data_IF_417273571593
#
_entry.id   IF_417273571593
#
_cell.length_a   1.000
_cell.length_b   1.000
_cell.length_c   1.000
_cell.angle_alpha   90.00
_cell.angle_beta   90.00
_cell.angle_gamma   90.00
#
_symmetry.space_group_name_H-M   'P 1'
#
loop_
_entity.id
_entity.type
_entity.pdbx_description
1 polymer ?
#
# COMPACT_ATOMS: atom_id res chain seq x y z
N UNK A 1 20.64 -38.85 -40.91
CA UNK A 1 21.57 -39.05 -40.24
C UNK A 1 21.13 -38.92 -38.78
N UNK A 2 20.54 -40.42 -37.89
CA UNK A 2 20.37 -40.26 -36.08
C UNK A 2 21.77 -39.61 -35.88
N UNK A 3 21.24 -38.55 -35.31
CA UNK A 3 22.00 -37.94 -34.04
C UNK A 3 22.44 -39.11 -32.72
N UNK A 4 23.34 -38.99 -32.54
CA UNK A 4 23.64 -39.94 -31.29
C UNK A 4 23.37 -39.18 -30.12
N UNK A 5 23.08 -40.53 -29.03
CA UNK A 5 22.15 -39.96 -27.57
C UNK A 5 22.68 -39.10 -27.57
N UNK A 6 24.36 -39.09 -27.21
CA UNK A 6 25.39 -38.10 -26.91
C UNK A 6 25.36 -36.24 -27.74
N UNK A 7 25.27 -36.51 -28.54
CA UNK A 7 24.65 -35.60 -29.18
C UNK A 7 23.82 -34.51 -29.04
N UNK A 8 22.55 -36.02 -28.52
CA UNK A 8 21.51 -35.13 -28.37
C UNK A 8 21.45 -34.74 -26.99
N UNK A 9 22.16 -35.42 -26.40
CA UNK A 9 22.02 -34.75 -24.70
C UNK A 9 22.97 -33.46 -24.27
N UNK A 10 23.98 -33.08 -25.50
CA UNK A 10 24.75 -32.25 -25.16
C UNK A 10 24.26 -30.53 -25.94
N UNK A 11 23.02 -30.89 -26.37
CA UNK A 11 21.99 -30.04 -27.17
C UNK A 11 21.30 -29.99 -26.20
N UNK A 12 20.61 -30.32 -25.31
CA UNK A 12 19.81 -30.15 -24.45
C UNK A 12 20.16 -29.61 -23.20
N UNK A 13 21.62 -29.62 -22.71
CA UNK A 13 22.53 -29.39 -21.84
C UNK A 13 22.78 -27.99 -22.50
N UNK A 14 22.79 -27.56 -23.60
CA UNK A 14 23.47 -26.53 -24.02
C UNK A 14 22.06 -24.91 -24.11
N UNK A 15 20.85 -25.51 -24.74
CA UNK A 15 19.63 -25.33 -24.52
C UNK A 15 19.48 -24.74 -22.97
N UNK A 16 19.60 -25.65 -22.02
CA UNK A 16 19.21 -25.41 -20.64
C UNK A 16 20.03 -24.26 -20.09
N UNK A 17 21.53 -24.12 -20.44
CA UNK A 17 22.40 -23.25 -19.92
C UNK A 17 21.62 -21.93 -20.56
N UNK A 18 21.53 -22.00 -21.97
CA UNK A 18 21.01 -20.60 -22.98
C UNK A 18 19.95 -20.41 -21.84
N UNK A 19 18.97 -21.00 -21.42
CA UNK A 19 17.37 -20.63 -20.54
C UNK A 19 18.04 -20.10 -19.39
N UNK A 20 18.74 -20.62 -18.74
CA UNK A 20 19.17 -19.98 -17.13
C UNK A 20 19.68 -19.20 -17.16
N UNK A 21 20.38 -18.46 -18.17
CA UNK A 21 21.26 -17.82 -18.36
C UNK A 21 20.59 -16.41 -19.00
N UNK A 22 19.35 -16.46 -19.59
CA UNK A 22 18.57 -15.79 -19.97
C UNK A 22 17.84 -15.44 -18.85
N UNK A 23 17.01 -16.35 -18.24
CA UNK A 23 16.16 -16.19 -17.76
C UNK A 23 16.81 -15.62 -16.62
N UNK A 24 17.96 -16.05 -15.54
CA UNK A 24 18.39 -15.41 -14.73
C UNK A 24 19.58 -14.27 -14.92
N UNK A 25 19.80 -13.71 -16.29
CA UNK A 25 20.07 -12.14 -16.53
C UNK A 25 18.29 -11.42 -16.08
N UNK A 26 17.62 -12.13 -16.85
CA UNK A 26 16.19 -10.70 -16.83
C UNK A 26 16.09 -10.47 -15.64
N UNK A 27 15.65 -12.06 -14.61
CA UNK A 27 15.43 -11.74 -13.28
C UNK A 27 16.50 -10.47 -12.39
N UNK A 28 18.00 -10.67 -12.73
CA UNK A 28 18.56 -9.05 -12.12
C UNK A 28 18.88 -8.51 -12.88
N UNK A 29 18.22 -8.43 -14.32
CA UNK A 29 18.01 -6.55 -14.84
C UNK A 29 16.71 -6.20 -14.11
N UNK A 30 15.75 -7.08 -13.84
CA UNK A 30 14.46 -6.55 -13.51
C UNK A 30 14.64 -5.99 -12.04
N UNK A 31 15.76 -6.65 -11.40
CA UNK A 31 15.88 -6.55 -9.92
C UNK A 31 16.53 -5.15 -9.37
N UNK A 32 17.60 -5.30 -10.12
CA UNK A 32 19.22 -4.06 -9.87
C UNK A 32 19.37 -3.21 -11.23
N UNK A 33 18.43 -2.86 -12.48
CA UNK A 33 18.62 -1.65 -13.22
C UNK A 33 17.90 -0.41 -13.02
N UNK A 34 18.29 0.63 -12.46
CA UNK A 34 17.18 1.20 -12.21
C UNK A 34 16.51 1.95 -13.76
N UNK A 35 17.03 2.12 -14.60
CA UNK A 35 16.86 2.45 -16.27
C UNK A 35 15.56 1.48 -16.68
N UNK A 36 15.94 0.27 -16.22
CA UNK A 36 14.86 -0.92 -16.75
C UNK A 36 13.49 -0.63 -15.78
N UNK A 37 13.73 -0.41 -14.64
CA UNK A 37 12.63 -0.61 -13.47
C UNK A 37 12.04 1.01 -13.93
N UNK A 38 12.71 1.83 -14.09
CA UNK A 38 12.36 3.72 -14.48
C UNK A 38 11.33 3.08 -15.20
N UNK A 39 11.53 2.24 -16.17
CA UNK A 39 10.63 2.04 -17.55
C UNK A 39 9.63 1.34 -17.54
N UNK A 40 9.24 0.53 -16.74
CA UNK A 40 8.34 -0.20 -15.94
C UNK A 40 7.77 0.59 -15.41
N UNK A 41 7.85 1.28 -14.25
CA UNK A 41 7.03 2.56 -13.79
C UNK A 41 6.50 3.34 -14.38
N UNK A 42 6.97 3.62 -15.69
CA UNK A 42 6.51 4.82 -16.63
C UNK A 42 5.48 4.04 -17.33
N UNK A 43 5.75 2.70 -18.17
CA UNK A 43 4.46 2.05 -18.83
C UNK A 43 3.78 1.49 -18.22
N UNK A 44 3.91 1.43 -16.51
CA UNK A 44 2.42 1.08 -15.64
C UNK A 44 1.78 2.22 -15.43
N UNK A 45 2.28 3.52 -15.50
CA UNK A 45 1.68 4.72 -15.33
C UNK A 45 0.52 5.53 -16.31
N UNK A 46 1.42 5.31 -17.89
CA UNK A 46 0.83 5.54 -19.06
C UNK A 46 -0.08 4.82 -19.14
N UNK A 47 -0.55 2.97 -18.80
CA UNK A 47 -1.19 2.40 -18.99
C UNK A 47 -2.53 2.28 -17.64
N UNK A 48 -2.36 2.67 -16.56
CA UNK A 48 -3.37 3.01 -15.71
C UNK A 48 -4.12 4.31 -15.66
N UNK A 49 -3.09 5.29 -16.51
CA UNK A 49 -3.87 7.01 -16.30
C UNK A 49 -3.70 7.39 -18.11
N UNK A 50 -4.34 6.21 -18.73
CA UNK A 50 -4.18 6.77 -20.34
C UNK A 50 -3.16 7.42 -20.71
N UNK A 51 -2.35 8.26 -19.78
CA UNK A 51 -1.46 9.12 -20.51
C UNK A 51 0.39 8.72 -21.19
N UNK A 52 0.60 10.01 -21.69
CA UNK A 52 1.56 9.35 -22.88
C UNK A 52 3.35 9.65 -21.83
N UNK A 53 3.87 8.84 -22.07
CA UNK A 53 5.30 8.77 -21.05
C UNK A 53 5.83 9.84 -20.71
N UNK A 54 5.69 11.16 -21.51
CA UNK A 54 6.39 12.73 -21.61
C UNK A 54 5.32 13.00 -19.88
N UNK A 55 4.24 12.27 -19.80
CA UNK A 55 3.16 13.26 -19.05
C UNK A 55 3.94 12.99 -17.51
N UNK A 56 4.80 12.02 -17.11
CA UNK A 56 4.95 11.71 -15.90
C UNK A 56 7.09 11.94 -15.96
N UNK A 57 7.11 12.84 -15.06
CA UNK A 57 8.73 12.89 -14.32
C UNK A 57 9.35 12.21 -13.16
N UNK A 58 10.31 11.35 -12.94
CA UNK A 58 10.64 10.62 -12.33
C UNK A 58 11.75 11.67 -11.45
N UNK A 59 11.48 12.06 -10.31
CA UNK A 59 11.78 13.38 -9.72
C UNK A 59 12.91 12.44 -8.78
N UNK A 60 12.77 11.24 -8.14
CA UNK A 60 13.80 10.26 -7.29
C UNK A 60 13.46 8.77 -7.02
N UNK A 61 14.44 8.23 -6.78
CA UNK A 61 14.21 6.49 -6.83
C UNK A 61 15.00 5.95 -5.78
N UNK A 62 14.24 4.63 -4.73
CA UNK A 62 15.33 4.14 -3.70
C UNK A 62 15.12 2.75 -4.48
N UNK A 63 16.79 2.63 -4.61
CA UNK A 63 16.93 1.41 -4.71
C UNK A 63 16.84 0.22 -4.30
N UNK A 64 16.32 -0.97 -5.22
CA UNK A 64 15.92 -2.23 -3.94
C UNK A 64 17.34 -2.82 -3.51
N UNK A 65 16.77 -3.55 -2.28
CA UNK A 65 18.13 -3.84 -1.52
C UNK A 65 17.41 -4.04 -0.35
N UNK A 66 18.60 -4.86 0.29
CA UNK A 66 18.54 -5.80 1.71
C UNK A 66 18.28 -4.10 3.24
N UNK A 67 16.84 -3.97 3.51
CA UNK A 67 16.74 -3.02 4.68
C UNK A 67 16.53 -3.69 6.02
N UNK A 68 17.19 -2.77 7.03
CA UNK A 68 17.11 -3.99 8.10
C UNK A 68 15.56 -2.92 9.14
N UNK A 69 14.99 -4.07 9.10
CA UNK A 69 13.74 -3.41 9.82
C UNK A 69 14.14 -4.13 11.44
N UNK A 70 13.77 -3.00 12.33
CA UNK A 70 14.28 -2.52 13.72
C UNK A 70 12.83 -3.46 14.34
N UNK A 71 13.21 -4.20 14.62
CA UNK A 71 12.21 -5.49 15.77
C UNK A 71 12.76 -5.33 17.47
N UNK A 72 13.28 -4.38 18.02
CA UNK A 72 14.00 -4.29 19.15
C UNK A 72 14.99 -5.74 19.80
N UNK A 73 15.30 -6.15 18.43
CA UNK A 73 16.64 -7.37 18.96
C UNK A 73 17.99 -6.78 17.92
N UNK A 74 19.39 -7.20 18.63
CA UNK A 74 20.21 -6.93 18.47
C UNK A 74 20.78 -6.85 17.03
N UNK A 75 19.98 -8.03 15.96
CA UNK A 75 19.63 -7.87 14.77
C UNK A 75 18.55 -7.95 14.24
N UNK A 76 18.42 -7.06 13.67
CA UNK A 76 17.40 -6.36 12.78
C UNK A 76 16.68 -7.36 11.87
N UNK A 77 15.59 -7.88 11.46
CA UNK A 77 14.99 -8.76 10.43
C UNK A 77 15.53 -7.77 9.09
N UNK A 78 16.02 -9.02 8.25
CA UNK A 78 16.62 -8.33 7.03
C UNK A 78 15.53 -8.74 6.17
N UNK A 79 14.79 -7.31 5.77
CA UNK A 79 14.06 -7.75 4.71
C UNK A 79 14.35 -7.32 3.48
N UNK A 80 13.37 -7.27 2.18
CA UNK A 80 13.75 -6.84 0.98
C UNK A 80 12.64 -6.05 0.52
N UNK A 81 13.38 -4.82 0.50
CA UNK A 81 13.02 -3.73 0.15
C UNK A 81 12.92 -3.37 -1.72
N UNK A 82 12.03 -3.14 -2.19
CA UNK A 82 11.67 -3.16 -3.73
C UNK A 82 12.22 -1.66 -3.93
N UNK A 83 11.98 -1.67 -4.91
CA UNK A 83 11.84 -0.04 -5.59
C UNK A 83 10.82 0.57 -5.65
N UNK A 84 11.23 1.66 -5.04
CA UNK A 84 10.01 3.12 -4.73
C UNK A 84 10.86 4.39 -5.48
N UNK A 85 9.64 5.12 -6.60
CA UNK A 85 9.99 5.93 -6.79
C UNK A 85 9.02 7.08 -6.95
N UNK A 86 9.51 8.24 -6.62
CA UNK A 86 8.94 9.40 -6.90
C UNK A 86 8.74 9.94 -7.64
N UNK A 87 7.45 10.40 -8.33
CA UNK A 87 7.14 10.89 -9.65
C UNK A 87 6.63 11.81 -9.80
N UNK A 88 6.25 12.91 -10.55
CA UNK A 88 5.66 13.92 -10.83
C UNK A 88 4.49 13.81 -11.68
N UNK A 89 3.46 14.13 -11.74
CA UNK A 89 1.98 14.10 -13.00
C UNK A 89 1.11 15.20 -12.39
N UNK A 90 1.10 16.21 -13.38
CA UNK A 90 -0.20 17.18 -13.25
C UNK A 90 0.20 18.19 -11.84
N UNK A 91 1.33 18.53 -11.39
CA UNK A 91 1.34 18.88 -10.85
C UNK A 91 1.43 18.41 -9.03
N UNK A 92 1.46 17.37 -8.90
CA UNK A 92 1.30 16.53 -7.89
C UNK A 92 2.30 15.72 -8.37
N UNK A 93 3.10 15.10 -6.81
CA UNK A 93 3.90 14.51 -6.78
C UNK A 93 3.59 12.95 -5.67
N UNK A 94 3.76 11.85 -6.10
CA UNK A 94 3.25 10.54 -5.30
C UNK A 94 4.62 9.46 -5.32
N UNK A 95 4.35 8.73 -5.05
CA UNK A 95 5.14 7.48 -4.74
C UNK A 95 4.64 6.39 -5.62
N UNK A 96 5.53 5.53 -6.74
CA UNK A 96 5.20 4.14 -7.29
C UNK A 96 6.17 3.36 -6.34
N UNK A 97 5.64 2.30 -5.76
CA UNK A 97 6.01 0.91 -5.06
C UNK A 97 5.76 -0.18 -6.01
N UNK A 98 6.75 -1.10 -5.90
CA UNK A 98 6.52 -2.65 -6.41
C UNK A 98 6.00 -3.66 -5.17
N UNK A 99 4.99 -4.49 -5.05
CA UNK A 99 4.45 -5.38 -4.18
C UNK A 99 4.04 -6.50 -5.09
N UNK A 100 4.94 -7.33 -4.38
CA UNK A 100 4.99 -8.51 -5.54
C UNK A 100 4.93 -9.01 -6.84
N UNK A 101 5.48 -8.07 -7.41
CA UNK A 101 5.93 -8.29 -8.73
C UNK A 101 5.03 -7.35 -9.46
N UNK A 102 4.37 -6.71 -9.14
CA UNK A 102 3.36 -5.71 -9.60
C UNK A 102 3.85 -4.10 -9.37
N UNK A 103 3.18 -3.12 -9.88
CA UNK A 103 3.56 -1.77 -9.32
C UNK A 103 2.12 -1.47 -8.70
N UNK A 104 2.29 -0.10 -8.01
CA UNK A 104 1.52 0.34 -7.33
C UNK A 104 2.02 1.67 -7.20
N UNK A 105 0.94 2.67 -6.69
CA UNK A 105 0.95 4.31 -6.62
C UNK A 105 -0.32 4.27 -5.91
N UNK A 106 0.26 5.89 -5.20
CA UNK A 106 -0.71 6.31 -3.95
C UNK A 106 -0.84 7.86 -4.87
N UNK A 107 -1.26 8.00 -5.95
CA UNK A 107 -1.14 9.50 -6.57
C UNK A 107 -2.76 9.65 -6.95
N UNK A 108 -3.53 8.82 -6.32
CA UNK A 108 -5.38 8.76 -6.07
C UNK A 108 -5.31 9.12 -4.80
N UNK A 109 -4.64 8.96 -3.91
CA UNK A 109 -4.88 8.89 -2.58
C UNK A 109 -5.16 9.71 -1.56
N UNK A 110 -5.04 11.55 -1.89
CA UNK A 110 -6.07 12.44 -1.41
C UNK A 110 -7.90 11.99 -1.90
N UNK A 111 -7.68 11.66 -3.04
CA UNK A 111 -8.73 11.55 -3.91
C UNK A 111 -9.85 10.51 -3.03
N UNK A 112 -8.95 9.80 -2.81
CA UNK A 112 -9.69 8.38 -2.12
C UNK A 112 -10.28 8.66 -0.95
N UNK A 113 -9.34 9.55 -0.41
CA UNK A 113 -9.32 9.78 1.40
C UNK A 113 -10.69 11.05 1.10
N UNK A 114 -10.88 11.82 0.33
CA UNK A 114 -11.31 12.51 0.54
C UNK A 114 -13.24 12.17 0.37
N UNK A 115 -13.14 11.44 -0.87
CA UNK A 115 -14.22 10.49 -1.29
C UNK A 115 -14.75 9.72 -0.12
N UNK A 116 -13.92 8.80 0.60
CA UNK A 116 -14.43 8.35 2.13
C UNK A 116 -14.89 9.29 2.61
N UNK A 117 -14.20 10.56 3.16
CA UNK A 117 -14.92 11.40 4.39
C UNK A 117 -15.92 11.80 3.80
N UNK A 118 -16.15 11.92 2.38
CA UNK A 118 -17.92 12.74 2.25
C UNK A 118 -18.70 11.51 2.26
N UNK A 119 -18.27 10.44 1.96
CA UNK A 119 -19.23 9.30 2.08
C UNK A 119 -19.87 9.36 3.65
N UNK A 120 -18.50 9.15 3.97
CA UNK A 120 -19.12 8.85 5.97
C UNK A 120 -20.03 10.06 6.57
N UNK A 121 -19.72 11.18 5.96
CA UNK A 121 -20.24 12.56 6.27
C UNK A 121 -21.84 12.34 5.92
N UNK A 122 -22.18 12.38 4.53
CA UNK A 122 -23.18 11.66 4.18
C UNK A 122 -24.13 10.50 4.43
N UNK A 123 -23.82 9.45 4.92
CA UNK A 123 -24.04 7.88 5.16
C UNK A 123 -23.95 7.92 6.77
N UNK A 124 -23.15 8.58 7.34
CA UNK A 124 -23.27 8.29 9.07
C UNK A 124 -23.14 9.21 10.00
N UNK A 125 -22.51 10.55 9.67
CA UNK A 125 -22.72 11.96 10.53
C UNK A 125 -21.77 13.25 9.61
N UNK A 126 -22.34 13.79 10.18
CA UNK A 126 -21.40 15.18 9.21
C UNK A 126 -20.43 15.52 9.87
N UNK A 127 -20.40 15.01 11.05
CA UNK A 127 -18.97 15.80 11.77
C UNK A 127 -18.01 14.30 11.56
N UNK A 128 -17.55 13.43 10.72
CA UNK A 128 -16.28 13.47 9.85
C UNK A 128 -15.77 14.36 9.43
N UNK A 129 -14.32 14.48 9.37
CA UNK A 129 -13.63 15.46 8.67
C UNK A 129 -12.88 15.01 7.99
N UNK A 130 -11.92 13.83 8.31
CA UNK A 130 -11.37 13.19 7.44
C UNK A 130 -11.42 11.83 7.22
N UNK A 131 -10.76 11.13 6.59
CA UNK A 131 -10.12 9.28 6.86
C UNK A 131 -9.09 9.20 5.95
N UNK A 132 -7.76 8.55 7.18
CA UNK A 132 -6.66 8.46 6.40
C UNK A 132 -6.50 7.02 6.06
N UNK A 133 -5.49 7.10 5.08
CA UNK A 133 -5.14 6.22 3.82
C UNK A 133 -3.49 6.35 3.78
N UNK A 134 -3.07 5.02 3.96
CA UNK A 134 -1.55 4.53 3.64
C UNK A 134 -1.47 4.13 2.21
N UNK A 135 -0.52 4.10 1.38
CA UNK A 135 -0.67 3.81 -0.13
C UNK A 135 -0.69 2.29 0.47
N UNK A 136 -0.24 1.39 1.10
CA UNK A 136 -0.89 0.03 1.48
C UNK A 136 -2.04 -0.29 1.62
N UNK A 137 -2.67 0.19 2.26
CA UNK A 137 -4.22 0.35 1.87
C UNK A 137 -5.24 0.57 0.76
N UNK A 138 -4.61 0.82 -0.33
CA UNK A 138 -5.03 1.42 -2.08
C UNK A 138 -4.30 -0.23 -2.04
N UNK A 139 -3.31 -0.40 -1.96
CA UNK A 139 -2.56 -1.70 -2.84
C UNK A 139 -3.41 -3.15 -2.15
N UNK A 140 -3.89 -3.30 -0.89
CA UNK A 140 -4.88 -4.11 -0.45
C UNK A 140 -5.92 -4.18 -0.75
N UNK A 141 -6.88 -2.69 -0.76
CA UNK A 141 -7.83 -2.93 -1.91
C UNK A 141 -8.37 -3.36 -2.88
N UNK A 142 -7.62 -3.23 -3.82
CA UNK A 142 -7.04 -3.58 -5.11
C UNK A 142 -6.59 -5.14 -5.55
N UNK A 143 -6.00 -5.18 -4.48
CA UNK A 143 -5.80 -7.16 -4.46
C UNK A 143 -6.94 -8.12 -3.58
N UNK A 144 -7.63 -7.83 -2.77
CA UNK A 144 -8.78 -8.07 -2.02
C UNK A 144 -10.33 -8.16 -3.20
N UNK A 145 -10.26 -6.60 -3.54
CA UNK A 145 -11.57 -7.30 -4.59
C UNK A 145 -11.03 -7.24 -5.98
N UNK A 146 -10.06 -7.50 -6.02
CA UNK A 146 -9.42 -8.57 -7.29
C UNK A 146 -9.50 -7.33 -8.57
N UNK A 147 -9.64 -6.16 -8.30
CA UNK A 147 -9.59 -4.99 -9.30
C UNK A 147 -8.39 -5.15 -10.36
N UNK A 148 -7.29 -5.49 -9.83
CA UNK A 148 -5.90 -5.39 -10.72
C UNK A 148 -5.35 -4.16 -10.47
N UNK A 149 -4.19 -3.80 -10.20
CA UNK A 149 -3.09 -2.69 -9.85
C UNK A 149 -3.17 -1.61 -11.12
N UNK A 150 -3.93 -1.77 -12.17
CA UNK A 150 -4.31 -0.56 -13.45
C UNK A 150 -5.69 -0.08 -13.00
N UNK A 151 -6.21 -0.79 -12.38
CA UNK A 151 -8.06 0.11 -11.54
C UNK A 151 -7.77 1.57 -11.09
N UNK A 152 -8.22 2.01 -12.14
CA UNK A 152 -8.99 3.56 -11.39
C UNK A 152 -9.65 3.38 -10.69
N UNK A 153 -9.38 4.01 -9.38
CA UNK A 153 -10.20 4.00 -8.47
C UNK A 153 -11.18 5.59 -8.30
N UNK A 154 -12.44 5.55 -7.92
CA UNK A 154 -13.08 6.30 -8.05
C UNK A 154 -14.33 6.20 -7.10
N UNK A 155 -15.04 7.79 -7.40
CA UNK A 155 -15.91 7.86 -5.73
C UNK A 155 -17.01 7.33 -5.58
N UNK A 156 -17.54 6.37 -6.74
CA UNK A 156 -18.11 4.90 -6.57
C UNK A 156 -18.00 3.99 -5.86
N UNK A 157 -16.40 4.31 -5.38
CA UNK A 157 -15.64 2.48 -4.53
C UNK A 157 -15.69 3.22 -2.97
N UNK A 158 -16.15 4.40 -2.71
CA UNK A 158 -15.68 4.90 -1.20
C UNK A 158 -16.64 3.56 -0.56
N UNK A 159 -17.63 3.60 0.08
CA UNK A 159 -17.90 2.46 0.79
C UNK A 159 -17.37 0.91 0.39
N UNK A 160 -17.30 0.55 -0.64
CA UNK A 160 -16.28 -0.99 -0.55
C UNK A 160 -14.75 -0.82 0.12
N UNK A 161 -14.03 0.80 -0.25
CA UNK A 161 -12.94 0.67 0.66
C UNK A 161 -13.22 0.94 1.59
N UNK A 162 -13.88 1.78 2.45
CA UNK A 162 -14.45 2.10 3.69
C UNK A 162 -14.98 0.67 4.19
N UNK A 163 -15.31 -0.62 3.27
CA UNK A 163 -15.21 -2.30 4.04
C UNK A 163 -14.25 -3.32 3.66
N UNK A 164 -13.13 -2.32 3.05
CA UNK A 164 -12.55 -3.53 2.83
C UNK A 164 -10.84 -3.31 3.41
N UNK A 165 -10.56 -2.07 3.32
CA UNK A 165 -8.94 -1.57 4.10
C UNK A 165 -9.50 -1.32 5.36
N UNK A 166 -9.95 -0.74 6.22
CA UNK A 166 -9.76 -0.86 8.12
C UNK A 166 -10.18 -2.36 8.70
N UNK A 167 -9.89 -3.62 8.51
CA UNK A 167 -10.32 -4.57 8.24
C UNK A 167 -9.13 -5.89 8.07
N UNK A 168 -7.78 -5.53 7.74
CA UNK A 168 -6.99 -6.45 7.66
C UNK A 168 -6.53 -7.61 8.52
N UNK A 169 -6.96 -8.30 7.94
CA UNK A 169 -6.71 -9.87 9.14
C UNK A 169 -5.68 -10.48 9.06
N UNK A 170 -4.21 -9.70 7.82
CA UNK A 170 -3.11 -9.88 7.87
C UNK A 170 -1.98 -9.95 8.73
N UNK A 171 -1.50 -11.16 8.86
CA UNK A 171 -0.54 -11.56 10.61
C UNK A 171 0.46 -9.98 10.69
N UNK A 172 1.13 -9.80 11.89
CA UNK A 172 2.54 -9.64 13.04
C UNK A 172 2.69 -8.50 13.80
N UNK A 173 2.36 -7.18 13.44
CA UNK A 173 2.49 -6.72 14.07
C UNK A 173 1.26 -5.24 15.16
N UNK A 174 1.31 -4.92 16.09
CA UNK A 174 -0.32 -5.03 16.86
C UNK A 174 -0.66 -3.75 16.70
N UNK A 175 -0.37 -2.70 16.05
CA UNK A 175 -1.12 -1.84 15.65
C UNK A 175 -1.36 -0.83 14.19
N UNK A 176 -2.27 -1.60 13.45
CA UNK A 176 -2.45 -1.30 11.98
C UNK A 176 -3.65 -0.16 12.52
N UNK A 177 -3.66 1.17 12.39
CA UNK A 177 -4.92 1.51 12.69
C UNK A 177 -5.59 2.48 11.22
N UNK A 178 -6.76 2.38 11.29
CA UNK A 178 -7.23 2.79 10.46
C UNK A 178 -7.63 4.36 10.96
N UNK A 179 -7.69 5.68 10.72
CA UNK A 179 -7.71 6.61 11.06
C UNK A 179 -9.02 7.41 10.71
N UNK A 180 -9.61 7.14 11.29
CA UNK A 180 -11.00 8.34 10.98
C UNK A 180 -10.73 9.80 12.06
N UNK A 181 -10.97 11.23 11.26
CA UNK A 181 -11.08 12.52 11.86
C UNK A 181 -12.63 12.41 12.11
N UNK A 182 -13.44 13.29 13.18
CA UNK A 182 -14.00 13.66 13.85
C UNK A 182 -14.03 14.75 14.67
N UNK A 183 -15.44 15.58 14.50
CA UNK A 183 -15.51 16.73 15.07
C UNK A 183 -16.36 16.40 16.48
N UNK A 184 -15.73 16.03 17.46
CA UNK A 184 -16.31 16.14 18.80
C UNK A 184 -16.43 16.93 19.70
N UNK A 185 -15.93 18.13 19.17
CA UNK A 185 -15.98 19.63 20.11
C UNK A 185 -17.37 20.22 20.50
N UNK A 186 -18.56 19.54 19.92
CA UNK A 186 -19.71 19.90 20.56
C UNK A 186 -20.39 19.19 21.48
N UNK A 187 -19.13 18.04 22.05
CA UNK A 187 -19.75 16.90 22.62
C UNK A 187 -19.48 17.28 24.37
N UNK A 188 -20.24 17.40 25.64
CA UNK A 188 -19.84 17.07 27.11
C UNK A 188 -19.41 15.99 27.76
N UNK A 189 -19.36 14.95 26.56
CA UNK A 189 -19.84 13.69 27.08
C UNK A 189 -19.26 12.38 26.54
N UNK A 190 -17.61 12.28 26.01
CA UNK A 190 -17.13 11.42 25.34
C UNK A 190 -17.28 9.89 25.37
N UNK A 191 -17.82 9.39 26.39
CA UNK A 191 -18.16 8.16 26.35
C UNK A 191 -19.64 7.57 25.93
N UNK A 192 -20.48 8.65 26.03
CA UNK A 192 -21.46 8.44 25.21
C UNK A 192 -21.66 9.03 23.46
N UNK A 193 -20.27 9.74 23.43
CA UNK A 193 -20.02 9.76 22.12
C UNK A 193 -19.84 8.55 21.26
N UNK A 194 -18.92 8.00 21.93
CA UNK A 194 -18.46 6.85 21.50
C UNK A 194 -18.99 5.60 21.40
N UNK A 195 -19.92 5.47 22.03
CA UNK A 195 -20.96 4.33 21.96
C UNK A 195 -22.08 4.80 21.14
N UNK A 196 -22.08 6.16 20.85
CA UNK A 196 -23.20 6.34 19.75
C UNK A 196 -22.85 5.86 18.37
N UNK A 197 -21.15 6.76 18.01
CA UNK A 197 -21.15 6.77 16.83
C UNK A 197 -20.24 5.18 16.04
N UNK A 198 -19.91 4.62 17.47
CA UNK A 198 -19.64 3.09 16.76
C UNK A 198 -20.72 2.33 16.65
N UNK A 199 -21.97 2.43 17.32
CA UNK A 199 -23.44 2.28 16.23
C UNK A 199 -23.55 2.48 15.35
N UNK A 200 -23.24 3.63 15.03
CA UNK A 200 -23.88 4.50 13.96
C UNK A 200 -22.56 3.85 12.68
N UNK A 201 -21.33 3.33 12.64
CA UNK A 201 -20.79 3.31 12.15
C UNK A 201 -21.29 1.68 11.49
N UNK A 202 -21.15 0.76 12.61
CA UNK A 202 -21.92 -0.46 12.51
C UNK A 202 -22.97 -0.79 11.62
N UNK A 203 -24.17 0.27 11.60
CA UNK A 203 -25.08 0.09 10.98
C UNK A 203 -24.94 0.18 9.41
N UNK A 204 -23.67 0.72 9.03
CA UNK A 204 -23.33 1.19 7.74
C UNK A 204 -22.13 0.49 7.29
N UNK A 205 -21.14 -0.07 7.97
CA UNK A 205 -19.94 -1.04 8.17
C UNK A 205 -19.78 -1.91 8.90
N UNK A 206 -18.96 -2.90 7.77
CA UNK A 206 -18.72 -4.25 8.71
C UNK A 206 -17.65 -4.03 9.59
N UNK A 207 -17.62 -3.96 10.66
CA UNK A 207 -16.57 -3.37 11.64
C UNK A 207 -16.10 -4.71 12.58
N UNK A 208 -14.70 -5.07 12.62
CA UNK A 208 -14.72 -6.06 13.42
C UNK A 208 -15.19 -5.63 15.26
N UNK A 209 -15.01 -7.07 15.72
CA UNK A 209 -15.78 -6.85 16.81
C UNK A 209 -15.09 -6.23 18.24
N UNK A 210 -14.01 -6.34 17.78
CA UNK A 210 -12.57 -5.54 18.64
C UNK A 210 -12.40 -3.87 18.47
N UNK A 211 -13.31 -3.60 17.62
CA UNK A 211 -13.29 -2.04 16.80
C UNK A 211 -13.87 -1.09 18.18
N UNK A 212 -13.16 0.19 18.67
CA UNK A 212 -13.42 0.95 19.56
C UNK A 212 -13.36 2.19 18.78
N UNK A 213 -13.90 3.43 20.02
CA UNK A 213 -13.72 4.70 19.61
C UNK A 213 -12.58 5.21 20.40
N UNK A 214 -11.98 6.22 20.64
CA UNK A 214 -11.69 7.00 22.13
C UNK A 214 -11.11 8.46 21.54
N UNK A 215 -11.21 9.60 22.15
CA UNK A 215 -10.82 10.81 22.53
C UNK A 215 -11.06 11.66 22.00
N UNK A 216 -12.14 11.99 21.10
CA UNK A 216 -12.30 13.18 20.39
C UNK A 216 -12.15 13.27 18.97
N UNK A 217 -11.00 12.27 18.48
CA UNK A 217 -10.70 12.16 17.13
C UNK A 217 -10.89 10.72 17.07
N UNK A 218 -11.84 9.74 16.19
CA UNK A 218 -11.91 8.39 16.23
C UNK A 218 -10.89 7.44 15.54
N UNK A 219 -9.92 7.44 16.12
CA UNK A 219 -8.99 6.05 15.83
C UNK A 219 -9.78 5.21 16.04
N UNK A 220 -10.10 4.38 14.93
CA UNK A 220 -10.53 2.98 15.01
C UNK A 220 -9.40 2.28 15.24
N UNK A 221 -9.51 1.93 15.99
CA UNK A 221 -8.26 0.61 16.80
C UNK A 221 -8.48 -0.90 16.44
N UNK A 222 -8.03 -1.47 15.36
CA UNK A 222 -8.83 -3.07 15.37
C UNK A 222 -7.34 -3.81 16.22
N UNK A 223 -7.59 -4.13 17.13
CA UNK A 223 -6.42 -4.88 18.11
C UNK A 223 -6.36 -6.00 17.80
N UNK A 224 -4.98 -6.60 17.20
CA UNK A 224 -4.87 -8.06 17.11
C UNK A 224 -4.07 -8.46 18.19
N UNK A 225 -4.90 -8.88 19.12
CA UNK A 225 -4.23 -9.40 20.90
C UNK A 225 -3.22 -9.11 21.62
N UNK A 226 -3.86 -8.25 22.44
CA UNK A 226 -2.94 -7.72 23.35
C UNK A 226 -2.04 -8.60 24.21
N UNK A 227 -0.45 -9.15 23.57
CA UNK A 227 0.82 -9.34 24.59
C UNK A 227 1.61 -8.67 24.46
N UNK A 228 1.96 -8.07 25.59
CA UNK A 228 2.87 -6.75 26.45
C UNK A 228 3.76 -5.19 25.36
N UNK A 229 3.66 -4.34 26.19
CA UNK A 229 4.17 -3.25 26.17
C UNK A 229 5.66 -3.23 25.51
N UNK A 230 5.48 -2.33 24.30
CA UNK A 230 6.50 -1.58 23.49
C UNK A 230 5.73 -0.34 22.93
N UNK A 231 7.21 0.70 23.49
CA UNK A 231 6.55 1.91 23.44
C UNK A 231 6.67 2.01 21.79
N UNK A 232 5.99 3.55 21.51
CA UNK A 232 5.24 4.04 20.41
C UNK A 232 6.35 5.11 19.51
N UNK A 233 6.52 4.14 18.26
CA UNK A 233 7.06 5.35 17.16
C UNK A 233 5.97 5.71 16.07
N UNK A 234 5.80 6.84 16.13
CA UNK A 234 5.04 7.44 15.09
C UNK A 234 6.10 7.53 13.63
N UNK A 235 5.79 6.49 12.57
CA UNK A 235 6.51 6.95 11.43
C UNK A 235 5.49 7.50 10.48
N UNK A 236 4.27 8.63 10.45
CA UNK A 236 4.37 9.26 9.52
C UNK A 236 5.36 10.30 9.32
N UNK A 237 6.61 9.79 8.41
CA UNK A 237 7.33 10.99 7.66
C UNK A 237 8.01 10.93 6.21
N UNK A 238 7.11 11.29 5.66
CA UNK A 238 7.55 12.18 4.31
C UNK A 238 9.00 12.42 4.44
N UNK A 239 9.89 12.62 5.34
CA UNK A 239 11.22 12.76 5.83
C UNK A 239 12.09 11.85 6.52
N UNK A 240 12.34 10.80 5.64
CA UNK A 240 13.59 10.18 5.53
C UNK A 240 13.92 9.90 4.30
N UNK A 241 14.22 10.81 2.71
CA UNK A 241 15.04 10.54 2.19
C UNK A 241 16.72 11.30 2.65
N UNK A 242 17.27 9.93 2.82
CA UNK A 242 18.92 10.35 3.30
C UNK A 242 19.19 11.32 1.51
N UNK A 243 19.26 12.52 1.71
CA UNK A 243 20.28 13.19 0.77
C UNK A 243 21.43 12.44 1.09
N UNK A 244 21.80 11.70 -0.47
CA UNK A 244 23.43 12.21 -0.55
C UNK A 244 24.06 13.24 -0.93
#
# INVERSE_FOLDING_TARGET
MKSSKKTKTKIIVAVLAVCLAVFGVYKFVDTYSHSYAENKVINYLCQKYDEDASAFEVLDYRQAGIGFRDNGLIIGNIVWVNFAFEVKYNDKTFFVKKYKGEYYDDYQLEDIEKWCTDWLKDNVDERFTGFNLETDDIIWYLITEKRGNKYLITESNAEEILNCVPFREFNRYDYDSTVFYYDGSKESDTDNLDEELMKKLNDKLLLPSNSYCCEGTVKLFVSKSFDTDVPCFYESNRKYICRK
#
